data_IF_001288319546
#
_entry.id   IF_001288319546
#
_cell.length_a   1.000
_cell.length_b   1.000
_cell.length_c   1.000
_cell.angle_alpha   90.00
_cell.angle_beta   90.00
_cell.angle_gamma   90.00
#
_symmetry.space_group_name_H-M   'P 1'
#
loop_
_entity.id
_entity.type
_entity.pdbx_description
1 polymer ?
#
# COMPACT_ATOMS: atom_id res chain seq x y z
N UNK A 1 -55.28 46.02 -3.02
CA UNK A 1 -53.82 45.73 -2.87
C UNK A 1 -53.37 44.64 -1.81
N UNK A 2 -53.10 43.15 -3.55
CA UNK A 2 -52.83 42.16 -3.19
C UNK A 2 -51.11 41.86 -2.55
N UNK A 3 -51.21 41.21 -1.11
CA UNK A 3 -50.10 40.82 -0.88
C UNK A 3 -49.53 39.73 -0.78
N UNK A 4 -48.86 39.56 -2.19
CA UNK A 4 -48.41 38.27 -2.66
C UNK A 4 -47.06 38.23 -1.96
N UNK A 5 -47.29 36.61 -0.72
CA UNK A 5 -46.31 35.97 -0.18
C UNK A 5 -45.21 35.09 -1.02
N UNK A 6 -44.52 35.31 -1.22
CA UNK A 6 -43.15 34.34 -1.85
C UNK A 6 -42.90 33.73 -0.47
N UNK A 7 -43.41 32.35 -0.71
CA UNK A 7 -42.90 31.40 -0.10
C UNK A 7 -41.64 30.61 -0.68
N UNK A 8 -40.53 30.99 0.25
CA UNK A 8 -39.15 30.34 -0.62
C UNK A 8 -39.42 28.99 -0.31
N UNK A 9 -39.68 27.99 -1.25
CA UNK A 9 -39.00 26.91 -0.90
C UNK A 9 -37.66 25.97 -0.45
N UNK A 10 -36.96 26.45 0.53
CA UNK A 10 -35.64 26.27 0.62
C UNK A 10 -35.42 24.79 0.79
N UNK A 11 -35.29 23.61 -0.15
CA UNK A 11 -35.10 22.58 -0.52
C UNK A 11 -33.36 22.65 -0.25
N UNK A 12 -32.78 23.17 0.68
CA UNK A 12 -31.50 23.10 0.88
C UNK A 12 -31.10 21.73 1.33
N UNK A 13 -31.65 20.47 0.69
CA UNK A 13 -31.09 18.76 1.39
C UNK A 13 -29.71 19.04 0.39
N UNK A 14 -29.15 19.25 0.98
CA UNK A 14 -27.58 19.21 0.96
C UNK A 14 -27.46 17.64 0.65
N UNK A 15 -27.00 17.25 -0.07
CA UNK A 15 -26.53 15.42 -0.16
C UNK A 15 -25.14 15.37 0.64
N UNK A 16 -25.15 14.65 1.86
CA UNK A 16 -24.08 14.89 2.48
C UNK A 16 -23.47 13.35 1.43
N UNK A 17 -22.96 13.56 0.31
CA UNK A 17 -21.94 12.19 -0.56
C UNK A 17 -20.89 12.53 0.80
N UNK A 18 -20.45 11.10 1.03
CA UNK A 18 -19.16 10.99 2.10
C UNK A 18 -18.05 10.74 0.65
N UNK A 19 -17.40 12.10 0.74
CA UNK A 19 -16.32 12.77 -0.44
C UNK A 19 -15.08 11.50 -0.09
N UNK A 20 -14.26 11.39 -0.82
CA UNK A 20 -13.31 10.28 -0.86
C UNK A 20 -11.98 11.03 -1.58
N UNK A 21 -10.82 10.73 -1.16
CA UNK A 21 -9.68 11.42 -1.68
C UNK A 21 -8.39 10.44 -2.24
N UNK A 22 -8.35 10.60 -3.38
CA UNK A 22 -7.39 9.52 -4.00
C UNK A 22 -5.88 9.84 -2.82
N UNK A 23 -5.62 8.70 -2.25
CA UNK A 23 -4.24 9.16 -1.57
C UNK A 23 -3.27 9.02 -2.26
N UNK A 24 -2.43 10.42 -1.95
CA UNK A 24 -1.67 10.78 -2.89
C UNK A 24 -0.25 10.51 -2.30
N UNK A 25 -0.03 9.89 -0.82
CA UNK A 25 0.59 8.72 -1.15
C UNK A 25 1.20 7.58 -1.97
N UNK A 26 0.48 6.97 -2.23
CA UNK A 26 0.07 5.72 -2.95
C UNK A 26 -0.29 5.68 -4.95
N UNK A 27 -0.70 7.28 -4.81
CA UNK A 27 -1.52 7.06 -6.15
C UNK A 27 -2.73 6.49 -6.72
N UNK A 28 -3.37 5.92 -5.42
CA UNK A 28 -4.24 5.48 -5.35
C UNK A 28 -4.87 4.16 -5.39
N UNK A 29 -3.14 3.45 -5.67
CA UNK A 29 -2.93 2.22 -6.17
C UNK A 29 -3.38 1.38 -4.66
N UNK A 30 -3.23 1.78 -3.04
CA UNK A 30 -3.02 0.93 -2.13
C UNK A 30 -1.48 0.33 -1.84
N UNK A 31 -0.41 0.61 -2.66
CA UNK A 31 0.32 -0.39 -2.20
C UNK A 31 1.82 0.80 -1.83
N UNK A 32 2.52 0.46 -1.01
CA UNK A 32 3.16 1.53 -0.45
C UNK A 32 4.55 1.39 -1.07
N UNK A 33 4.68 2.79 -1.78
CA UNK A 33 5.99 3.14 -2.93
C UNK A 33 7.02 3.79 -2.28
N UNK A 34 7.21 3.40 -1.06
CA UNK A 34 8.82 3.50 -0.69
C UNK A 34 8.92 2.47 -0.55
N UNK A 35 9.10 2.20 -1.90
CA UNK A 35 10.58 1.01 -2.38
C UNK A 35 11.86 2.02 -1.28
N UNK A 36 11.47 2.08 0.14
CA UNK A 36 12.46 1.87 0.83
C UNK A 36 12.78 0.27 1.60
N UNK A 37 13.47 -0.35 0.47
CA UNK A 37 14.14 -1.72 0.77
C UNK A 37 15.30 -1.20 1.87
N UNK A 38 14.71 -0.84 2.89
CA UNK A 38 16.10 -0.25 3.84
C UNK A 38 16.24 -1.41 4.37
N UNK A 39 17.32 -2.15 3.93
CA UNK A 39 18.44 -3.01 4.55
C UNK A 39 17.42 -4.55 4.89
N UNK A 40 16.56 -4.40 4.79
CA UNK A 40 15.33 -5.81 5.62
C UNK A 40 14.70 -6.23 4.54
N UNK A 41 14.68 -6.35 3.34
CA UNK A 41 13.94 -7.08 2.11
C UNK A 41 14.21 -8.60 2.20
N UNK A 42 15.78 -8.74 2.61
CA UNK A 42 16.46 -9.69 3.04
C UNK A 42 15.59 -11.22 3.17
N UNK A 43 15.99 -12.14 2.09
CA UNK A 43 15.46 -13.26 2.28
C UNK A 43 15.29 -14.12 3.43
N UNK A 44 14.54 -14.64 4.10
CA UNK A 44 14.55 -14.42 5.15
C UNK A 44 15.47 -16.56 5.36
N UNK A 45 15.09 -17.03 4.45
CA UNK A 45 16.17 -18.46 4.25
C UNK A 45 17.39 -17.96 3.71
N UNK A 46 18.00 -17.22 2.92
CA UNK A 46 19.62 -17.27 2.77
C UNK A 46 20.04 -15.94 3.68
N UNK A 47 18.83 -14.99 4.53
CA UNK A 47 19.68 -13.74 4.81
C UNK A 47 20.38 -13.27 3.94
N UNK A 48 19.30 -12.61 2.82
CA UNK A 48 20.27 -11.70 1.60
C UNK A 48 21.55 -12.05 0.96
N UNK A 49 22.05 -13.40 1.32
CA UNK A 49 22.98 -13.88 0.38
C UNK A 49 22.91 -14.75 -0.99
N UNK A 50 21.53 -14.75 -1.42
CA UNK A 50 21.33 -15.97 -2.76
C UNK A 50 21.24 -16.56 -2.47
N UNK A 51 22.14 -17.48 -1.36
CA UNK A 51 22.75 -18.71 -2.11
C UNK A 51 22.15 -19.59 -0.54
N UNK A 52 22.71 -20.98 -0.64
CA UNK A 52 22.22 -21.91 0.55
C UNK A 52 23.57 -22.68 0.36
N UNK A 53 24.48 -22.74 1.77
CA UNK A 53 25.76 -23.87 1.94
C UNK A 53 25.07 -25.17 2.14
N UNK A 54 25.83 -26.42 1.81
CA UNK A 54 25.39 -27.77 2.30
C UNK A 54 26.40 -28.11 3.84
N UNK A 55 25.58 -28.19 4.31
CA UNK A 55 26.40 -28.75 5.94
C UNK A 55 27.31 -29.47 5.59
N UNK A 56 28.82 -29.37 5.44
CA UNK A 56 30.11 -29.84 5.62
C UNK A 56 30.97 -29.55 4.28
N UNK A 57 30.81 -28.53 3.30
CA UNK A 57 31.26 -27.54 2.56
C UNK A 57 30.96 -26.38 2.09
N UNK A 58 31.71 -25.42 2.26
CA UNK A 58 31.79 -24.35 2.09
C UNK A 58 31.83 -24.12 0.60
N UNK A 59 32.49 -24.72 0.08
CA UNK A 59 32.53 -24.18 -1.61
C UNK A 59 31.50 -24.56 -2.08
N UNK A 60 30.51 -25.72 -2.32
CA UNK A 60 29.74 -26.02 -2.81
C UNK A 60 28.36 -25.37 -2.34
N UNK A 61 28.12 -24.53 -3.25
CA UNK A 61 26.62 -23.28 -2.69
C UNK A 61 25.80 -23.82 -3.73
N UNK A 62 24.04 -23.79 -3.57
CA UNK A 62 23.34 -23.45 -4.28
C UNK A 62 22.62 -22.10 -4.63
N UNK A 63 22.20 -22.13 -5.61
CA UNK A 63 21.30 -20.88 -5.74
C UNK A 63 19.73 -20.69 -5.09
N UNK A 64 19.72 -19.94 -3.31
CA UNK A 64 18.43 -20.11 -2.85
C UNK A 64 17.33 -20.32 -3.78
N UNK A 65 16.34 -21.16 -3.15
CA UNK A 65 15.32 -21.60 -3.72
C UNK A 65 14.23 -20.88 -3.74
N UNK A 66 14.47 -19.92 -2.49
CA UNK A 66 13.02 -19.21 -2.47
C UNK A 66 13.50 -17.79 -2.97
N UNK A 67 14.14 -16.90 -3.33
CA UNK A 67 14.76 -16.48 -3.45
C UNK A 67 15.13 -16.28 -5.20
N UNK A 68 15.92 -17.31 -5.67
CA UNK A 68 16.38 -17.48 -6.74
C UNK A 68 17.30 -16.93 -7.28
N UNK A 69 18.50 -16.84 -5.78
CA UNK A 69 19.70 -15.85 -6.30
C UNK A 69 19.71 -14.54 -5.96
N UNK A 70 18.03 -13.86 -5.92
CA UNK A 70 17.89 -12.67 -5.44
C UNK A 70 18.61 -11.63 -4.43
N UNK A 71 18.26 -12.62 -3.35
CA UNK A 71 18.89 -12.45 -1.90
C UNK A 71 18.05 -11.53 -1.45
N UNK A 72 16.69 -11.52 -2.12
CA UNK A 72 16.03 -10.37 -1.80
C UNK A 72 14.20 -11.27 -1.40
N UNK A 73 13.58 -11.19 -0.69
CA UNK A 73 12.66 -11.50 -0.09
C UNK A 73 11.34 -11.14 -1.45
N UNK A 74 10.87 -11.88 -2.03
CA UNK A 74 9.28 -11.57 -3.26
C UNK A 74 8.19 -11.42 -2.63
N UNK A 75 8.04 -11.38 -1.43
CA UNK A 75 6.80 -11.79 -0.50
C UNK A 75 6.29 -10.18 0.05
N UNK A 76 7.16 -9.59 0.14
CA UNK A 76 7.77 -7.70 0.62
C UNK A 76 7.29 -7.13 -0.43
N UNK A 77 7.26 -7.24 -2.20
CA UNK A 77 6.94 -6.22 -3.12
C UNK A 77 5.66 -5.23 -3.25
N UNK A 78 4.86 -5.60 -2.70
CA UNK A 78 3.25 -5.04 -2.76
C UNK A 78 2.87 -5.21 -0.77
N UNK A 79 3.66 -4.14 0.02
CA UNK A 79 3.29 -4.00 1.42
C UNK A 79 2.25 -2.75 1.06
N UNK A 80 1.04 -3.17 1.76
CA UNK A 80 -0.26 -2.16 1.75
C UNK A 80 0.62 -0.85 2.23
N UNK A 81 0.26 0.24 1.31
CA UNK A 81 0.45 1.63 2.05
C UNK A 81 0.02 1.61 2.83
N UNK A 82 0.78 2.36 4.29
CA UNK A 82 0.88 2.63 5.46
C UNK A 82 -0.33 3.78 5.56
N UNK A 83 0.28 4.96 4.49
CA UNK A 83 -0.90 6.11 4.51
C UNK A 83 -2.38 5.83 4.69
N UNK A 84 -2.72 5.03 3.78
CA UNK A 84 -4.76 4.55 3.69
C UNK A 84 -4.54 3.43 4.13
N UNK A 85 -3.37 2.64 4.77
CA UNK A 85 -3.83 1.36 5.16
C UNK A 85 -4.30 0.31 3.77
N UNK A 86 -3.51 0.19 2.82
CA UNK A 86 -3.64 -0.11 1.92
C UNK A 86 -5.26 -0.04 0.98
N UNK A 87 -5.74 1.00 1.27
CA UNK A 87 -7.34 1.45 0.74
C UNK A 87 -6.94 1.76 -0.74
N UNK A 88 -5.77 2.72 -0.67
CA UNK A 88 -5.78 3.61 -1.80
C UNK A 88 -6.48 4.94 -1.39
N UNK A 89 -7.49 5.40 -0.94
CA UNK A 89 -8.36 6.15 -0.76
C UNK A 89 -7.93 7.01 0.83
N UNK A 90 -8.81 8.29 0.93
CA UNK A 90 -9.23 8.30 2.31
C UNK A 90 -10.50 8.86 2.46
N UNK A 91 -11.05 8.43 3.56
CA UNK A 91 -12.60 8.30 3.51
C UNK A 91 -12.75 9.00 4.84
N UNK A 92 -13.53 10.41 4.50
CA UNK A 92 -13.53 11.43 6.18
C UNK A 92 -14.78 10.76 6.62
N UNK A 93 -15.04 10.37 7.71
CA UNK A 93 -16.60 10.22 7.72
C UNK A 93 -16.85 11.31 8.63
N UNK A 94 -18.31 11.03 8.33
CA UNK A 94 -19.67 12.46 8.57
C UNK A 94 -19.36 13.12 10.23
#
# INVERSE_FOLDING_TARGET
MKIMRITIDTDDKKSQESFSYRCAFCNGNGIDPANLVSAHNQCPVCKGRGKNHFRGNKENYSKCGSCRGRGRDRNNINRPCRACNGKGVYKKPI
#
